data_IF_788375820444
#
_entry.id   IF_788375820444
#
_cell.length_a   1.000
_cell.length_b   1.000
_cell.length_c   1.000
_cell.angle_alpha   90.00
_cell.angle_beta   90.00
_cell.angle_gamma   90.00
#
_symmetry.space_group_name_H-M   'P 1'
#
loop_
_entity.id
_entity.type
_entity.pdbx_description
1 polymer ?
#
# COMPACT_ATOMS: atom_id res chain seq x y z
N UNK A 1 -5.44 27.10 -6.63
CA UNK A 1 -5.32 26.39 -5.93
C UNK A 1 -4.00 26.10 -5.13
N UNK A 2 -4.36 25.82 -3.78
CA UNK A 2 -3.26 26.17 -2.77
C UNK A 2 -1.92 25.20 -2.90
N UNK A 3 -0.66 25.43 -2.66
CA UNK A 3 0.71 24.68 -2.93
C UNK A 3 0.25 23.53 -1.96
N UNK A 4 -0.14 23.61 -0.75
CA UNK A 4 -0.06 22.34 -0.03
C UNK A 4 -0.84 21.24 -0.25
N UNK A 5 -2.31 21.66 -1.18
CA UNK A 5 -2.97 20.84 -2.25
C UNK A 5 -1.80 20.04 -2.84
N UNK A 6 -1.55 20.91 -3.57
CA UNK A 6 -0.71 20.28 -5.02
C UNK A 6 0.82 19.55 -4.80
N UNK A 7 1.07 19.59 -3.56
CA UNK A 7 2.11 18.54 -2.59
C UNK A 7 1.55 17.52 -2.40
N UNK A 8 0.59 17.78 -1.51
CA UNK A 8 0.28 16.26 -1.29
C UNK A 8 -0.67 15.66 -2.28
N UNK A 9 -1.20 15.99 -3.22
CA UNK A 9 -1.66 15.28 -4.56
C UNK A 9 -0.41 14.75 -5.52
N UNK A 10 0.93 15.53 -5.32
CA UNK A 10 1.81 14.87 -5.78
C UNK A 10 2.81 13.77 -4.85
N UNK A 11 2.36 13.80 -3.66
CA UNK A 11 2.95 12.73 -2.92
C UNK A 11 2.11 11.41 -2.69
N UNK A 12 0.76 11.56 -2.73
CA UNK A 12 -0.58 10.57 -2.99
C UNK A 12 -0.13 9.77 -4.71
N UNK A 13 -0.17 10.74 -5.32
CA UNK A 13 -0.15 10.07 -6.83
C UNK A 13 1.46 9.03 -7.21
N UNK A 14 2.11 9.76 -6.33
CA UNK A 14 4.00 9.21 -6.90
C UNK A 14 4.69 8.64 -5.70
N UNK A 15 4.05 8.44 -4.69
CA UNK A 15 4.89 8.02 -3.74
C UNK A 15 4.70 6.92 -2.57
N UNK A 16 2.53 7.95 -2.78
CA UNK A 16 1.76 6.83 -1.07
C UNK A 16 0.97 5.57 -1.79
N UNK A 17 0.45 5.93 -3.13
CA UNK A 17 -0.10 4.84 -3.78
C UNK A 17 0.69 4.02 -4.68
N UNK A 18 1.62 4.28 -4.97
CA UNK A 18 2.79 3.25 -5.57
C UNK A 18 3.00 1.93 -4.70
N UNK A 19 2.92 2.70 -3.73
CA UNK A 19 4.01 1.71 -2.15
C UNK A 19 3.23 0.71 -1.56
N UNK A 20 1.34 1.54 -1.74
CA UNK A 20 0.51 0.34 -1.29
C UNK A 20 0.59 -0.97 -2.19
N UNK A 21 0.59 0.04 -3.55
CA UNK A 21 0.26 -1.32 -4.95
C UNK A 21 1.51 -2.07 -4.77
N UNK A 22 2.96 -1.52 -4.52
CA UNK A 22 3.62 -2.40 -3.89
C UNK A 22 3.70 -3.39 -2.91
N UNK A 23 3.56 -3.07 -1.80
CA UNK A 23 3.16 -3.87 -0.61
C UNK A 23 1.90 -4.94 -1.15
N UNK A 24 0.99 -4.97 -1.99
CA UNK A 24 -0.30 -5.69 -2.37
C UNK A 24 0.58 -6.84 -3.15
N UNK A 25 1.44 -6.28 -3.92
CA UNK A 25 1.91 -7.46 -4.81
C UNK A 25 3.52 -8.48 -3.93
N UNK A 26 3.82 -7.64 -3.25
CA UNK A 26 4.55 -8.41 -1.90
C UNK A 26 3.74 -9.50 -1.50
N UNK A 27 2.65 -9.35 -1.16
CA UNK A 27 1.74 -10.29 -0.40
C UNK A 27 0.94 -11.58 -1.69
N UNK A 28 1.15 -10.96 -2.73
CA UNK A 28 1.01 -12.09 -3.86
C UNK A 28 2.06 -12.73 -4.48
N UNK A 29 3.20 -12.66 -4.35
CA UNK A 29 4.51 -13.01 -5.12
C UNK A 29 5.77 -12.98 -4.29
N UNK A 30 6.58 -13.89 -3.93
CA UNK A 30 7.48 -14.06 -3.49
C UNK A 30 8.58 -13.03 -3.81
N UNK A 31 9.23 -11.94 -2.97
CA UNK A 31 10.07 -10.71 -3.48
C UNK A 31 11.56 -10.78 -2.44
N UNK A 32 12.54 -10.42 -3.41
CA UNK A 32 13.44 -10.89 -2.82
C UNK A 32 13.77 -9.19 -1.80
N UNK A 33 14.40 -9.61 -0.64
CA UNK A 33 14.56 -8.73 0.33
C UNK A 33 14.23 -9.30 1.88
N UNK A 34 14.90 -8.71 2.65
CA UNK A 34 14.67 -9.00 3.89
C UNK A 34 13.06 -8.42 4.61
N UNK A 35 12.58 -7.45 4.58
CA UNK A 35 11.28 -6.85 4.58
C UNK A 35 9.97 -7.86 3.57
N UNK A 36 10.67 -7.92 2.52
CA UNK A 36 9.89 -8.63 1.24
C UNK A 36 9.31 -9.80 2.13
N UNK A 37 10.32 -10.53 2.14
CA UNK A 37 11.04 -12.25 2.25
C UNK A 37 9.63 -12.34 3.59
N UNK A 38 9.87 -11.50 4.39
CA UNK A 38 9.52 -11.17 6.02
C UNK A 38 7.55 -11.37 5.48
N UNK A 39 7.06 -10.50 5.42
CA UNK A 39 5.72 -10.20 5.13
C UNK A 39 5.12 -11.21 3.93
N UNK A 40 6.03 -11.71 2.92
CA UNK A 40 5.77 -13.19 2.16
C UNK A 40 5.78 -14.36 2.95
N UNK A 41 6.70 -14.92 3.49
CA UNK A 41 6.41 -15.37 4.83
C UNK A 41 5.50 -15.60 5.95
N UNK A 42 5.28 -14.39 6.52
CA UNK A 42 4.31 -14.13 7.25
C UNK A 42 2.50 -14.58 6.66
N UNK A 43 2.26 -13.86 5.94
CA UNK A 43 1.25 -13.90 4.55
C UNK A 43 0.85 -15.93 4.20
N UNK A 44 1.86 -16.46 3.90
CA UNK A 44 2.35 -17.85 3.42
C UNK A 44 1.93 -18.87 4.52
N UNK A 45 2.45 -18.17 5.78
CA UNK A 45 2.02 -19.43 6.80
C UNK A 45 1.12 -19.16 7.73
N UNK A 46 0.20 -17.86 8.07
CA UNK A 46 -0.10 -17.27 8.61
C UNK A 46 -1.71 -16.65 7.86
N UNK A 47 -2.67 -17.21 7.33
CA UNK A 47 -3.80 -16.83 6.82
C UNK A 47 -4.32 -15.51 7.72
N UNK A 48 -4.44 -15.70 8.86
CA UNK A 48 -5.11 -14.15 9.58
C UNK A 48 -4.30 -13.43 9.23
N UNK A 49 -2.89 -13.33 9.31
CA UNK A 49 -1.89 -11.91 8.75
C UNK A 49 -2.40 -11.78 7.64
N UNK A 50 -2.18 -12.20 6.46
CA UNK A 50 -2.72 -12.10 5.02
C UNK A 50 -3.97 -11.42 5.20
N UNK A 51 -5.23 -11.99 5.28
CA UNK A 51 -6.27 -11.23 5.35
C UNK A 51 -6.21 -9.55 5.94
N UNK A 52 -5.91 -9.98 6.89
CA UNK A 52 -5.71 -8.35 7.92
C UNK A 52 -4.92 -7.61 6.93
N UNK A 53 -3.34 -8.14 6.47
CA UNK A 53 -3.00 -7.19 5.70
C UNK A 53 -3.03 -6.78 4.26
N UNK A 54 -3.91 -7.84 3.91
CA UNK A 54 -4.73 -7.38 2.60
C UNK A 54 -5.49 -6.35 2.76
N UNK A 55 -6.75 -6.48 3.46
CA UNK A 55 -7.78 -5.93 3.85
C UNK A 55 -7.16 -4.44 4.52
N UNK A 56 -6.15 -4.43 5.39
CA UNK A 56 -5.40 -2.76 5.39
C UNK A 56 -4.93 -2.34 4.58
N UNK A 57 -4.12 -2.91 3.63
CA UNK A 57 -3.30 -2.29 2.08
C UNK A 57 -4.78 -1.30 1.12
N UNK A 58 -5.91 -2.57 0.92
CA UNK A 58 -6.97 -1.71 0.46
C UNK A 58 -7.48 -0.82 1.14
N UNK A 59 -7.91 -0.77 2.58
CA UNK A 59 -8.17 0.32 3.04
C UNK A 59 -7.39 1.50 2.74
N UNK A 60 -6.49 1.58 3.17
CA UNK A 60 -5.56 2.49 2.75
C UNK A 60 -5.21 3.10 1.49
N UNK A 61 -4.92 2.17 0.66
CA UNK A 61 -5.05 2.29 -0.84
C UNK A 61 -6.61 3.10 -1.58
N UNK A 62 -7.44 2.80 -1.03
CA UNK A 62 -9.23 3.65 -0.99
C UNK A 62 -9.12 4.81 0.07
N UNK A 63 -8.46 5.08 0.47
CA UNK A 63 -8.25 6.14 1.32
C UNK A 63 -7.35 7.20 0.74
N UNK A 64 -6.11 6.84 0.70
CA UNK A 64 -5.71 7.37 -0.37
C UNK A 64 -6.48 7.84 -1.74
N UNK A 65 -6.65 6.99 -2.70
CA UNK A 65 -7.35 7.57 -3.61
C UNK A 65 -8.66 8.44 -3.21
N UNK A 66 -9.06 8.43 -2.56
CA UNK A 66 -10.29 9.27 -2.20
C UNK A 66 -10.23 10.72 -1.80
N UNK A 67 -8.63 10.70 -0.73
CA UNK A 67 -8.00 11.94 -0.78
C UNK A 67 -7.77 12.76 -1.72
N UNK A 68 -6.83 12.04 -2.61
CA UNK A 68 -6.28 12.54 -3.75
C UNK A 68 -7.66 12.52 -5.19
N UNK A 69 -8.74 11.99 -4.95
CA UNK A 69 -10.03 12.20 -6.01
C UNK A 69 -10.36 13.53 -5.38
N UNK A 70 -10.79 13.95 -3.81
CA UNK A 70 -11.21 15.31 -3.02
C UNK A 70 -10.30 16.68 -3.21
N UNK A 71 -8.85 16.58 -3.69
CA UNK A 71 -8.21 17.32 -3.93
C UNK A 71 -8.07 18.73 -4.98
#
# INVERSE_FOLDING_TARGET
MNIDKLERANILAKRLIPKVDELLAISSNSCNGKLAGAIWGLSHCDKEFETKFKQLLNETKQRFQKEFDEL
#
